data_IF_219165746430
#
_entry.id   IF_219165746430
#
_cell.length_a   1.000
_cell.length_b   1.000
_cell.length_c   1.000
_cell.angle_alpha   90.00
_cell.angle_beta   90.00
_cell.angle_gamma   90.00
#
_symmetry.space_group_name_H-M   'P 1'
#
loop_
_entity.id
_entity.type
_entity.pdbx_description
1 polymer ?
#
# COMPACT_ATOMS: atom_id res chain seq x y z
N UNK A 1 8.20 -2.46 -17.47
CA UNK A 1 8.63 -1.55 -16.35
C UNK A 1 7.95 -2.48 -15.14
N UNK A 2 8.75 -2.14 -13.85
CA UNK A 2 8.71 -2.94 -12.77
C UNK A 2 7.50 -2.36 -12.32
N UNK A 3 6.11 -3.20 -11.41
CA UNK A 3 5.29 -2.87 -10.76
C UNK A 3 5.21 -1.86 -9.63
N UNK A 4 4.58 -0.80 -9.33
CA UNK A 4 4.55 0.34 -8.60
C UNK A 4 3.58 -0.48 -7.46
N UNK A 5 4.15 -0.10 -6.11
CA UNK A 5 3.25 0.04 -4.78
C UNK A 5 3.39 1.44 -4.22
N UNK A 6 1.53 1.63 -4.16
CA UNK A 6 1.60 2.82 -3.08
C UNK A 6 0.85 2.53 -1.42
N UNK A 7 1.48 2.70 -0.77
CA UNK A 7 1.22 2.75 0.38
C UNK A 7 0.18 4.16 1.32
N UNK A 8 -1.36 3.79 1.38
CA UNK A 8 -1.59 5.02 2.12
C UNK A 8 -2.17 4.52 3.55
N UNK A 9 -2.12 5.97 4.43
CA UNK A 9 -2.46 5.43 5.66
C UNK A 9 -2.93 6.90 6.88
N UNK A 10 -3.31 6.32 7.17
CA UNK A 10 -3.69 7.88 8.59
C UNK A 10 -2.03 7.96 9.01
N UNK A 11 -1.85 9.48 8.84
CA UNK A 11 -0.42 9.56 9.37
C UNK A 11 0.66 8.52 8.84
N UNK A 12 1.48 8.51 9.29
CA UNK A 12 2.94 8.50 8.75
C UNK A 12 3.17 7.57 8.41
N UNK A 13 2.42 6.27 9.11
CA UNK A 13 2.47 4.82 9.06
C UNK A 13 3.30 4.40 8.29
N UNK A 14 2.43 4.98 6.78
CA UNK A 14 2.96 4.04 5.88
C UNK A 14 4.23 4.30 5.57
N UNK A 15 4.67 5.90 5.91
CA UNK A 15 6.15 5.65 5.53
C UNK A 15 7.30 5.21 6.64
N UNK A 16 6.78 4.64 8.11
CA UNK A 16 7.75 3.89 8.80
C UNK A 16 7.49 2.55 7.90
N UNK A 17 5.81 1.84 7.52
CA UNK A 17 5.92 0.69 7.05
C UNK A 17 7.00 0.54 5.87
N UNK A 18 7.31 1.53 4.83
CA UNK A 18 8.17 1.11 3.51
C UNK A 18 9.63 1.36 4.57
N UNK A 19 9.83 2.07 5.53
CA UNK A 19 11.54 2.47 6.04
C UNK A 19 11.59 0.89 6.99
N UNK A 20 10.41 0.29 7.85
CA UNK A 20 11.01 -0.83 8.36
C UNK A 20 10.86 -2.28 7.31
N UNK A 21 10.17 -2.03 5.92
CA UNK A 21 10.20 -2.90 4.96
C UNK A 21 11.83 -2.84 4.44
N UNK A 22 12.28 -1.78 4.08
CA UNK A 22 13.69 -1.62 3.53
C UNK A 22 14.73 -1.82 4.38
N UNK A 23 14.54 -1.98 5.75
CA UNK A 23 15.60 -2.44 6.80
C UNK A 23 15.50 -3.97 6.66
N UNK A 24 14.48 -4.84 6.12
CA UNK A 24 15.19 -6.17 6.54
C UNK A 24 15.13 -6.76 4.39
N UNK A 25 14.36 -5.42 3.69
CA UNK A 25 14.73 -5.75 1.88
C UNK A 25 15.75 -5.41 1.47
N UNK A 26 16.43 -3.95 1.64
CA UNK A 26 16.95 -3.17 1.44
C UNK A 26 15.96 -2.02 0.68
N UNK A 27 16.94 -0.75 0.12
CA UNK A 27 15.76 0.14 -0.57
C UNK A 27 14.91 -0.48 -1.88
N UNK A 28 13.72 0.38 -1.72
CA UNK A 28 13.00 -0.10 -2.94
C UNK A 28 11.92 1.14 -3.90
N UNK A 29 12.93 1.63 -4.72
CA UNK A 29 12.34 2.40 -5.49
C UNK A 29 11.09 2.38 -5.54
N UNK A 30 10.29 1.27 -5.52
CA UNK A 30 9.02 1.18 -6.28
C UNK A 30 7.87 1.71 -5.73
N UNK A 31 8.10 1.68 -4.06
CA UNK A 31 7.66 1.91 -2.90
C UNK A 31 7.20 2.67 -2.55
N UNK A 32 5.95 3.72 -2.40
CA UNK A 32 5.63 4.97 -2.25
C UNK A 32 4.99 4.92 -1.25
N UNK A 33 4.80 6.26 -0.63
CA UNK A 33 4.00 6.27 0.58
C UNK A 33 3.39 7.58 0.64
N UNK A 34 1.89 7.38 0.76
CA UNK A 34 1.07 8.77 0.86
C UNK A 34 0.47 8.54 2.15
N UNK A 35 0.56 9.90 2.86
CA UNK A 35 0.28 10.19 4.04
C UNK A 35 -1.03 11.03 4.54
N UNK A 36 -1.81 10.90 5.34
CA UNK A 36 -3.21 11.66 5.41
C UNK A 36 -2.44 12.41 6.79
N UNK A 37 -2.60 13.58 7.01
CA UNK A 37 -1.71 14.10 8.16
C UNK A 37 -2.92 14.55 8.60
N UNK A 38 -2.76 14.64 9.93
CA UNK A 38 -3.85 15.13 11.03
C UNK A 38 -5.16 16.37 10.61
N UNK A 39 -4.18 17.55 9.46
CA UNK A 39 -4.62 18.78 9.47
C UNK A 39 -5.44 18.84 7.86
N UNK A 40 -5.25 17.24 7.54
CA UNK A 40 -5.32 17.39 6.07
C UNK A 40 -6.81 16.73 6.15
N UNK A 41 -7.91 16.95 5.04
CA UNK A 41 -8.93 16.06 4.56
C UNK A 41 -9.16 15.05 3.31
N UNK A 42 -9.96 14.49 3.02
CA UNK A 42 -9.88 14.19 1.53
C UNK A 42 -9.67 14.63 0.76
N UNK A 43 -9.73 16.01 0.27
CA UNK A 43 -9.46 16.63 -0.92
C UNK A 43 -7.98 17.12 -0.52
N UNK A 44 -7.19 17.10 0.37
CA UNK A 44 -5.89 17.67 0.32
C UNK A 44 -5.30 15.62 0.17
N UNK A 45 -5.58 15.06 0.82
CA UNK A 45 -5.24 13.87 0.33
C UNK A 45 -5.13 13.23 -0.78
N UNK A 46 -6.39 13.26 -1.80
CA UNK A 46 -6.56 12.86 -3.08
C UNK A 46 -6.07 13.71 -4.34
N UNK A 47 -5.60 15.15 -3.47
CA UNK A 47 -4.51 16.02 -4.65
C UNK A 47 -3.16 14.84 -4.66
N UNK A 48 -3.01 14.90 -3.14
CA UNK A 48 -1.13 13.87 -2.68
C UNK A 48 -1.37 12.62 -3.58
N UNK A 49 -2.33 12.13 -3.48
CA UNK A 49 -2.54 10.41 -4.15
C UNK A 49 -2.56 10.74 -5.25
N UNK A 50 -3.12 11.48 -6.13
CA UNK A 50 -3.18 11.77 -7.64
C UNK A 50 -1.51 12.28 -8.42
N UNK A 51 -1.07 12.74 -7.44
CA UNK A 51 0.00 13.21 -7.47
C UNK A 51 1.05 12.24 -8.13
N UNK A 52 1.06 11.48 -6.58
CA UNK A 52 1.90 10.40 -6.45
C UNK A 52 1.87 9.32 -7.66
N UNK A 53 0.85 9.05 -8.06
CA UNK A 53 0.62 8.00 -9.46
C UNK A 53 0.17 8.20 -10.73
N UNK A 54 0.89 9.90 -10.85
CA UNK A 54 0.33 10.72 -12.00
C UNK A 54 1.39 9.85 -13.09
N UNK A 55 2.26 9.54 -13.21
CA UNK A 55 3.07 8.68 -14.27
C UNK A 55 3.25 7.06 -14.06
N UNK A 56 2.41 6.54 -13.57
CA UNK A 56 2.38 5.03 -13.26
C UNK A 56 1.57 4.71 -14.07
N UNK A 57 2.21 3.61 -14.85
CA UNK A 57 1.17 2.56 -15.77
C UNK A 57 0.78 1.59 -14.67
N UNK A 58 1.46 0.60 -14.00
CA UNK A 58 1.22 -0.09 -13.52
C UNK A 58 1.73 -0.27 -11.77
N UNK A 59 0.20 0.25 -11.21
CA UNK A 59 0.32 -0.44 -9.90
C UNK A 59 -0.67 -0.85 -9.15
N UNK A 60 -0.29 -1.19 -7.37
CA UNK A 60 -1.40 -1.75 -6.88
C UNK A 60 -0.99 -0.23 -5.55
N UNK A 61 -2.19 -0.75 -4.44
CA UNK A 61 -2.41 0.12 -3.44
C UNK A 61 -3.05 -0.57 -2.42
N UNK A 62 -1.77 -0.59 -1.31
CA UNK A 62 -2.20 -0.72 0.25
C UNK A 62 -2.69 0.15 0.94
N UNK A 63 -3.69 -0.06 1.80
CA UNK A 63 -4.30 1.16 2.52
C UNK A 63 -4.30 0.66 4.13
N UNK A 64 -4.33 1.14 5.20
CA UNK A 64 -3.98 0.46 6.58
C UNK A 64 -5.15 0.02 7.04
N UNK A 65 -6.05 0.46 6.59
CA UNK A 65 -7.17 -0.22 6.90
C UNK A 65 -9.03 0.11 5.79
N UNK A 66 -9.32 -1.32 5.77
CA UNK A 66 -10.91 -0.61 5.21
C UNK A 66 -11.51 0.36 6.49
N UNK A 67 -12.59 0.94 5.01
CA UNK A 67 -13.70 2.38 5.77
C UNK A 67 -12.95 3.22 6.08
N UNK A 68 -11.47 3.58 6.10
CA UNK A 68 -10.89 4.78 6.70
C UNK A 68 -10.77 5.66 5.18
N UNK A 69 -10.28 7.77 5.56
CA UNK A 69 -10.23 8.45 4.65
C UNK A 69 -9.35 7.86 3.32
N UNK A 70 -7.96 7.51 3.38
CA UNK A 70 -6.98 6.71 2.64
C UNK A 70 -7.76 5.78 1.87
N UNK A 71 -8.44 4.69 2.68
CA UNK A 71 -8.88 3.23 1.36
C UNK A 71 -10.06 4.01 1.10
N UNK A 72 -10.69 4.75 1.60
CA UNK A 72 -12.15 5.61 0.96
C UNK A 72 -12.02 6.07 -0.29
N UNK A 73 -11.00 7.03 0.02
CA UNK A 73 -10.51 8.39 -1.44
C UNK A 73 -10.08 7.10 -2.69
N UNK A 74 -9.41 6.39 -2.60
CA UNK A 74 -8.73 4.94 -3.49
C UNK A 74 -10.08 4.36 -3.80
N UNK A 75 -11.11 3.87 -2.95
CA UNK A 75 -12.39 3.27 -3.62
C UNK A 75 -12.97 4.35 -4.29
N UNK A 76 -13.40 5.11 -4.27
CA UNK A 76 -13.49 6.29 -4.67
C UNK A 76 -13.63 6.44 -6.16
N UNK A 77 -12.25 6.58 -6.42
CA UNK A 77 -11.53 6.35 -7.70
C UNK A 77 -11.36 5.40 -8.49
N UNK A 78 -11.94 4.00 -8.22
CA UNK A 78 -12.18 3.00 -8.81
C UNK A 78 -13.56 3.11 -8.92
N UNK A 79 -14.39 3.51 -8.21
CA UNK A 79 -15.62 3.35 -8.90
C UNK A 79 -16.07 4.77 -9.66
N UNK A 80 -15.00 5.39 -9.91
CA UNK A 80 -15.12 6.27 -11.00
C UNK A 80 -14.57 6.24 -12.07
N UNK A 81 -14.59 4.42 -12.16
CA UNK A 81 -13.86 4.18 -13.59
C UNK A 81 -12.56 3.91 -13.49
N UNK A 82 -11.53 4.47 -12.27
CA UNK A 82 -10.05 3.95 -12.54
C UNK A 82 -9.79 2.42 -12.26
N UNK A 83 -9.02 2.14 -12.85
CA UNK A 83 -8.46 0.29 -12.93
C UNK A 83 -7.51 0.46 -11.66
N UNK A 84 -7.12 0.82 -10.45
CA UNK A 84 -7.21 -0.07 -9.07
C UNK A 84 -7.03 -1.32 -8.56
N UNK A 85 -5.79 -2.12 -8.47
CA UNK A 85 -6.22 -2.94 -7.38
C UNK A 85 -5.97 -2.32 -5.87
N UNK A 86 -6.53 -2.52 -5.20
CA UNK A 86 -6.40 -2.05 -3.70
C UNK A 86 -7.14 -2.96 -2.54
N UNK A 87 -5.86 -2.82 -1.54
CA UNK A 87 -5.66 -3.91 -0.53
C UNK A 87 -6.16 -3.24 0.27
N UNK A 88 -6.26 -3.89 1.10
CA UNK A 88 -7.06 -2.84 3.06
C UNK A 88 -6.08 -3.97 4.05
N UNK A 89 -5.95 -3.49 5.22
CA UNK A 89 -5.26 -4.03 6.08
C UNK A 89 -3.67 -4.58 6.30
N UNK A 90 -3.24 -3.90 5.39
CA UNK A 90 -1.65 -3.42 5.09
C UNK A 90 -0.87 -4.16 6.42
N UNK A 91 0.44 -5.11 5.78
CA UNK A 91 0.70 -5.20 7.36
C UNK A 91 2.22 -5.90 6.65
N UNK A 92 3.40 -5.24 7.65
CA UNK A 92 4.96 -5.57 7.18
C UNK A 92 5.05 -6.75 6.18
N UNK A 93 4.76 -7.91 6.49
CA UNK A 93 4.72 -9.48 5.92
C UNK A 93 3.89 -9.33 4.16
N UNK A 94 3.31 -8.42 4.24
CA UNK A 94 2.27 -7.82 2.85
C UNK A 94 3.19 -7.48 2.64
N UNK A 95 3.88 -6.12 3.04
CA UNK A 95 4.83 -5.25 1.95
C UNK A 95 6.25 -6.69 1.22
N UNK A 96 6.48 -7.16 2.45
CA UNK A 96 7.76 -8.40 1.76
C UNK A 96 6.90 -9.46 1.12
N UNK A 97 5.58 -9.49 0.75
CA UNK A 97 5.27 -10.39 -0.19
C UNK A 97 5.36 -9.96 -1.52
N UNK A 98 5.43 -8.10 -1.48
CA UNK A 98 4.85 -7.70 -2.79
C UNK A 98 6.57 -7.96 -3.51
N UNK A 99 7.05 -7.78 -2.76
CA UNK A 99 8.57 -7.53 -3.07
C UNK A 99 9.05 -8.61 -3.61
N UNK A 100 8.56 -9.73 -2.28
CA UNK A 100 9.22 -10.91 -3.35
C UNK A 100 8.72 -11.67 -4.13
N UNK A 101 6.90 -11.36 -4.37
CA UNK A 101 6.05 -11.36 -6.04
C UNK A 101 7.08 -10.92 -7.16
N UNK A 102 7.37 -9.73 -6.99
CA UNK A 102 8.57 -9.14 -8.00
C UNK A 102 9.88 -9.76 -8.30
N UNK A 103 10.13 -10.67 -7.61
CA UNK A 103 11.74 -11.03 -7.27
C UNK A 103 11.40 -12.12 -8.32
N UNK A 104 10.65 -13.10 -8.21
CA UNK A 104 10.38 -14.32 -8.31
C UNK A 104 9.02 -15.14 -9.39
N UNK A 105 7.89 -13.80 -9.09
CA UNK A 105 6.95 -13.91 -10.10
C UNK A 105 5.70 -14.93 -9.04
N UNK A 106 4.51 -15.09 -9.77
CA UNK A 106 3.99 -16.63 -9.38
C UNK A 106 2.30 -15.56 -8.86
N UNK A 107 1.65 -15.87 -8.21
CA UNK A 107 0.08 -15.48 -7.86
C UNK A 107 0.50 -13.86 -7.04
N UNK A 108 -0.17 -13.21 -7.33
CA UNK A 108 -0.49 -11.77 -6.52
C UNK A 108 -1.48 -12.49 -5.18
N UNK A 109 -0.97 -12.78 -4.40
CA UNK A 109 -1.64 -13.54 -2.92
C UNK A 109 -1.43 -12.54 -1.76
N UNK A 110 -1.47 -11.46 -1.99
CA UNK A 110 -1.18 -10.81 -0.69
C UNK A 110 -1.80 -10.91 0.88
N UNK A 111 -3.63 -10.44 0.19
CA UNK A 111 -4.43 -11.13 1.65
C UNK A 111 -4.03 -12.47 2.77
N UNK A 112 -3.49 -13.20 1.47
CA UNK A 112 -3.51 -14.71 2.42
C UNK A 112 -2.02 -14.76 3.01
N UNK A 113 -1.25 -14.24 2.45
CA UNK A 113 0.05 -14.34 2.69
C UNK A 113 -0.23 -13.30 4.43
N UNK A 114 -0.55 -12.18 4.24
CA UNK A 114 -0.50 -11.31 5.15
C UNK A 114 -1.15 -11.74 6.45
N UNK A 115 -2.17 -12.60 5.79
CA UNK A 115 -2.95 -13.40 7.09
C UNK A 115 -2.45 -14.70 8.00
N UNK A 116 -1.19 -15.68 6.55
CA UNK A 116 -0.79 -16.27 6.98
C UNK A 116 0.63 -16.30 8.41
N UNK A 117 0.67 -14.58 8.45
CA UNK A 117 1.73 -14.22 9.17
C UNK A 117 1.66 -13.76 10.34
N UNK A 118 0.14 -13.82 10.65
CA UNK A 118 -0.72 -13.76 11.81
C UNK A 118 -0.57 -14.74 12.74
N UNK A 119 0.37 -15.06 14.00
CA UNK A 119 -0.14 -16.36 14.57
C UNK A 119 0.60 -15.94 16.00
N UNK A 120 0.06 -16.50 16.79
CA UNK A 120 0.18 -16.99 18.57
C UNK A 120 1.59 -17.90 17.88
N UNK A 121 2.68 -17.18 18.77
CA UNK A 121 4.05 -17.69 18.88
C UNK A 121 4.38 -18.86 19.55
N UNK A 122 3.43 -18.74 20.65
CA UNK A 122 3.64 -20.02 21.51
C UNK A 122 2.16 -20.41 21.53
N UNK A 123 2.28 -21.75 22.55
CA UNK A 123 0.78 -22.28 22.88
C UNK A 123 -0.10 -21.69 23.82
#
# INVERSE_FOLDING_TARGET
MAKQLVLVSHGRFCEELKASTEMIMGPQDNIHAVALLPEEGPEEFTAKFEACVADFEDYIVFADLLGGTPCNTVSRLILEGRAIDLYAGMNLPMVIEFINNSLVGGEEAYPARAQESIVKVND
#
